data_IF_153472624940
#
_entry.id   IF_153472624940
#
_cell.length_a   1.000
_cell.length_b   1.000
_cell.length_c   1.000
_cell.angle_alpha   90.00
_cell.angle_beta   90.00
_cell.angle_gamma   90.00
#
_symmetry.space_group_name_H-M   'P 1'
#
loop_
_entity.id
_entity.type
_entity.pdbx_description
1 polymer ?
#
# COMPACT_ATOMS: atom_id res chain seq x y z
N UNK A 1 5.60 1.90 -1.28
CA UNK A 1 3.92 1.41 -1.81
C UNK A 1 3.01 1.55 -1.12
N UNK A 2 1.88 2.02 -1.34
CA UNK A 2 0.48 1.75 -0.78
C UNK A 2 -0.15 0.55 -0.51
N UNK A 3 0.39 -0.43 -1.34
CA UNK A 3 -0.92 -1.30 -1.35
C UNK A 3 -0.75 -2.37 -0.12
N UNK A 4 -2.64 -2.50 -0.13
CA UNK A 4 -2.90 -3.57 0.61
C UNK A 4 -4.02 -4.31 0.40
N UNK A 5 -4.32 -5.58 1.24
CA UNK A 5 -5.41 -6.52 1.08
C UNK A 5 -6.51 -6.72 2.09
N UNK A 6 -7.32 -7.02 1.84
CA UNK A 6 -8.52 -7.56 3.13
C UNK A 6 -9.98 -7.36 2.90
N UNK A 7 -10.50 -8.49 3.39
CA UNK A 7 -11.92 -8.22 3.44
C UNK A 7 -13.14 -7.06 3.59
N UNK A 8 -13.51 -6.33 2.30
CA UNK A 8 -14.38 -5.52 2.70
C UNK A 8 -15.80 -5.71 3.23
N UNK A 9 -16.05 -6.73 3.20
CA UNK A 9 -17.21 -7.68 3.97
C UNK A 9 -16.97 -8.84 4.28
N UNK A 10 -17.42 -9.38 4.71
CA UNK A 10 -17.87 -11.43 5.17
C UNK A 10 -19.10 -12.01 4.74
N UNK A 11 -19.06 -13.06 4.38
CA UNK A 11 -19.95 -13.53 3.67
C UNK A 11 -20.78 -14.32 5.28
N UNK A 12 -22.34 -14.41 5.32
CA UNK A 12 -23.21 -15.17 6.90
C UNK A 12 -22.46 -14.70 8.39
N UNK A 13 -22.30 -15.51 9.22
CA UNK A 13 -22.42 -15.34 10.48
C UNK A 13 -23.16 -14.53 11.03
N UNK A 14 -23.00 -14.01 12.12
CA UNK A 14 -23.68 -13.14 13.11
C UNK A 14 -24.01 -11.87 12.69
N UNK A 15 -25.24 -11.22 12.09
CA UNK A 15 -25.70 -10.02 11.87
C UNK A 15 -24.60 -8.76 11.90
N UNK A 16 -24.15 -7.99 10.94
CA UNK A 16 -23.45 -6.92 11.19
C UNK A 16 -23.99 -5.81 12.15
N UNK A 17 -23.43 -4.46 12.71
CA UNK A 17 -24.02 -3.43 13.19
C UNK A 17 -25.33 -2.89 12.79
N UNK A 18 -25.62 -3.27 11.46
CA UNK A 18 -27.13 -2.83 10.86
C UNK A 18 -28.13 -3.88 11.35
N UNK A 19 -27.70 -4.57 11.54
CA UNK A 19 -28.46 -5.90 11.87
C UNK A 19 -28.57 -6.74 10.21
N UNK A 20 -27.86 -6.95 9.24
CA UNK A 20 -27.31 -7.26 7.85
C UNK A 20 -26.35 -8.56 7.89
N UNK A 21 -26.98 -9.90 6.89
CA UNK A 21 -25.91 -10.62 6.97
C UNK A 21 -26.05 -10.70 4.97
N UNK A 22 -24.73 -10.74 4.69
CA UNK A 22 -24.34 -10.77 3.48
C UNK A 22 -24.20 -12.31 2.91
N UNK A 23 -25.35 -12.45 1.99
CA UNK A 23 -24.83 -13.99 1.11
C UNK A 23 -24.36 -13.76 -0.01
N UNK A 24 -23.35 -14.47 -0.19
CA UNK A 24 -22.47 -15.20 -0.84
C UNK A 24 -22.66 -14.77 -2.77
N UNK A 25 -22.43 -13.94 -3.75
CA UNK A 25 -22.68 -13.37 -4.59
C UNK A 25 -23.62 -11.99 -5.09
N UNK A 26 -23.57 -11.84 -3.42
CA UNK A 26 -24.31 -10.51 -3.14
C UNK A 26 -23.95 -9.21 -3.81
N UNK A 27 -22.25 -9.15 -4.02
CA UNK A 27 -21.80 -8.13 -4.83
C UNK A 27 -21.34 -8.19 -6.42
N UNK A 28 -21.92 -9.44 -6.86
CA UNK A 28 -21.52 -9.90 -8.05
C UNK A 28 -21.75 -8.71 -9.66
N UNK A 29 -23.45 -8.60 -9.01
CA UNK A 29 -24.03 -7.77 -10.22
C UNK A 29 -23.30 -7.01 -10.11
N UNK A 30 -22.77 -6.05 -9.28
CA UNK A 30 -22.77 -4.33 -8.97
C UNK A 30 -21.05 -4.43 -9.58
N UNK A 31 -20.55 -4.87 -9.08
CA UNK A 31 -19.15 -5.46 -9.84
C UNK A 31 -18.92 -5.68 -10.80
N UNK A 32 -19.94 -6.50 -11.43
CA UNK A 32 -20.11 -6.37 -13.00
C UNK A 32 -20.51 -5.02 -13.73
N UNK A 33 -20.97 -4.70 -13.39
CA UNK A 33 -21.73 -3.22 -13.71
C UNK A 33 -20.50 -2.03 -13.69
N UNK A 34 -19.60 -2.12 -12.64
CA UNK A 34 -18.38 -1.10 -12.49
C UNK A 34 -17.50 -1.70 -13.58
N UNK A 35 -16.88 -2.98 -13.77
CA UNK A 35 -16.02 -3.69 -14.80
C UNK A 35 -16.76 -3.07 -16.45
N UNK A 36 -17.85 -3.03 -16.09
CA UNK A 36 -18.69 -2.63 -17.64
C UNK A 36 -18.58 -1.15 -18.03
N UNK A 37 -18.21 -0.59 -16.92
CA UNK A 37 -18.38 0.72 -16.84
C UNK A 37 -16.93 1.23 -17.04
N UNK A 38 -16.52 0.18 -16.79
CA UNK A 38 -14.91 0.70 -16.46
C UNK A 38 -14.31 1.54 -15.13
N UNK A 39 -15.19 1.66 -13.85
CA UNK A 39 -15.55 2.41 -12.77
C UNK A 39 -14.93 1.63 -12.16
N UNK A 40 -14.67 2.01 -10.59
CA UNK A 40 -14.43 0.77 -9.57
C UNK A 40 -15.22 1.71 -8.05
N UNK A 41 -15.64 1.02 -6.83
CA UNK A 41 -16.42 1.53 -5.89
C UNK A 41 -14.99 2.60 -5.78
N UNK A 42 -15.52 3.38 -4.67
CA UNK A 42 -14.40 4.54 -4.08
C UNK A 42 -13.74 4.16 -2.92
N UNK A 43 -12.66 4.35 -2.82
CA UNK A 43 -11.64 4.09 -1.69
C UNK A 43 -11.49 5.20 -0.58
N UNK A 44 -12.67 5.52 0.36
CA UNK A 44 -12.12 6.74 1.26
C UNK A 44 -12.55 6.23 2.44
N UNK A 45 -11.82 7.19 3.32
CA UNK A 45 -11.52 7.61 4.43
C UNK A 45 -12.75 7.41 5.25
N UNK A 46 -13.59 7.06 6.35
CA UNK A 46 -14.24 7.14 7.15
C UNK A 46 -15.96 7.41 6.90
N UNK A 47 -15.97 6.43 5.41
CA UNK A 47 -16.94 6.96 4.68
C UNK A 47 -16.98 8.56 3.91
N UNK A 48 -16.44 9.33 4.30
CA UNK A 48 -16.34 10.54 3.55
C UNK A 48 -16.13 10.61 2.23
N UNK A 49 -17.26 10.69 1.22
CA UNK A 49 -17.33 11.00 0.26
C UNK A 49 -16.56 11.97 -0.16
N UNK A 50 -15.79 13.29 0.36
CA UNK A 50 -15.01 14.37 -0.27
C UNK A 50 -13.53 13.96 0.52
N UNK A 51 -13.29 12.85 1.11
CA UNK A 51 -11.55 12.06 1.35
C UNK A 51 -11.57 11.24 0.71
N UNK A 52 -11.03 11.33 -0.41
CA UNK A 52 -10.53 9.50 -1.37
C UNK A 52 -8.90 9.79 -1.25
N UNK A 53 -8.34 8.51 -0.54
CA UNK A 53 -7.62 8.23 -0.19
C UNK A 53 -6.95 7.36 -0.80
N UNK A 54 -7.27 6.94 -1.89
CA UNK A 54 -6.81 5.93 -3.01
C UNK A 54 -7.44 5.21 -4.10
N UNK A 55 -7.14 3.72 -4.80
CA UNK A 55 -7.78 3.47 -5.37
C UNK A 55 -7.62 1.47 -5.42
N UNK A 56 -9.07 1.12 -5.59
CA UNK A 56 -9.13 -0.13 -5.22
C UNK A 56 -8.88 -1.25 -6.45
N UNK A 57 -7.88 -1.69 -6.79
CA UNK A 57 -7.39 -2.32 -8.05
C UNK A 57 -7.99 -3.69 -8.18
N UNK A 58 -8.64 -4.82 -6.98
CA UNK A 58 -9.18 -5.92 -7.43
C UNK A 58 -10.52 -5.45 -6.48
N UNK A 59 -11.17 -6.50 -6.99
CA UNK A 59 -12.37 -7.57 -5.68
C UNK A 59 -12.58 -8.55 -6.43
N UNK A 60 -12.94 -9.33 -5.68
CA UNK A 60 -12.89 -11.02 -5.23
C UNK A 60 -13.79 -11.69 -4.69
N UNK A 61 -14.91 -12.26 -4.90
CA UNK A 61 -15.93 -12.76 -3.75
C UNK A 61 -15.00 -14.47 -3.58
N UNK A 62 -14.92 -14.70 -2.44
CA UNK A 62 -14.72 -16.14 -2.19
C UNK A 62 -15.64 -16.53 -1.14
N UNK A 63 -15.16 -17.68 -0.96
CA UNK A 63 -15.82 -18.55 0.77
C UNK A 63 -15.85 -18.08 1.98
N UNK A 64 -14.77 -17.02 2.28
CA UNK A 64 -14.81 -15.99 3.05
C UNK A 64 -16.03 -14.59 3.37
N UNK A 65 -15.83 -13.94 1.67
CA UNK A 65 -16.34 -12.71 1.70
C UNK A 65 -16.13 -12.14 0.40
N UNK A 66 -16.09 -10.69 0.53
CA UNK A 66 -15.74 -9.51 -0.63
C UNK A 66 -14.16 -9.68 -0.49
N UNK A 67 -13.11 -10.51 -0.84
CA UNK A 67 -11.56 -9.78 -1.01
C UNK A 67 -11.52 -8.82 -1.76
N UNK A 68 -10.86 -7.95 -1.23
CA UNK A 68 -10.28 -6.40 -1.89
C UNK A 68 -9.04 -6.36 -1.65
N UNK A 69 -8.42 -5.89 -3.30
CA UNK A 69 -6.71 -5.04 -2.51
C UNK A 69 -7.07 -3.96 -3.35
N UNK A 70 -6.39 -3.20 -2.88
CA UNK A 70 -6.20 -1.45 -3.18
C UNK A 70 -5.13 -0.96 -2.72
N UNK A 71 -4.79 0.31 -3.04
CA UNK A 71 -3.57 1.20 -2.39
C UNK A 71 -3.87 2.34 -2.27
N UNK A 72 -2.99 2.76 -1.40
CA UNK A 72 -2.91 4.36 -1.01
C UNK A 72 -2.42 5.50 -1.84
N UNK A 73 -2.82 6.48 -1.78
CA UNK A 73 -2.31 7.58 -3.00
C UNK A 73 -1.34 8.10 -1.79
N UNK A 74 0.04 7.66 -1.60
CA UNK A 74 0.52 8.69 -0.49
C UNK A 74 1.37 9.54 -0.65
N UNK A 75 0.93 10.25 -1.83
CA UNK A 75 0.97 11.51 -1.90
C UNK A 75 -0.10 12.69 -0.97
N UNK A 76 -1.33 11.87 -1.28
CA UNK A 76 -2.43 12.85 -0.10
C UNK A 76 -1.94 12.76 1.15
N UNK A 77 -2.35 13.25 2.06
CA UNK A 77 -1.53 13.22 3.70
C UNK A 77 -2.84 12.99 4.60
N UNK A 78 -4.03 12.22 4.05
CA UNK A 78 -4.59 11.55 4.76
C UNK A 78 -4.46 10.09 4.45
N UNK A 79 -3.76 9.49 3.33
CA UNK A 79 -3.51 8.55 3.10
C UNK A 79 -1.92 7.90 3.16
N UNK A 80 -0.92 8.99 3.36
CA UNK A 80 0.21 8.67 4.76
C UNK A 80 -0.55 8.21 5.91
N UNK A 81 -1.13 9.12 6.37
CA UNK A 81 -1.39 8.50 7.64
C UNK A 81 -2.03 7.08 8.28
N UNK A 82 -3.17 7.37 6.88
CA UNK A 82 -4.07 6.37 6.55
C UNK A 82 -3.22 4.82 6.41
N UNK A 83 -2.40 4.30 5.82
CA UNK A 83 -1.28 3.37 5.35
C UNK A 83 -0.65 3.43 6.82
N UNK A 84 -0.19 4.29 7.77
CA UNK A 84 0.22 4.08 9.17
C UNK A 84 0.01 3.19 10.15
N UNK A 85 -1.56 3.83 9.98
CA UNK A 85 -2.64 3.08 10.70
C UNK A 85 -2.94 1.95 10.34
N UNK A 86 -3.01 1.45 9.38
CA UNK A 86 -3.13 0.23 8.85
C UNK A 86 -2.59 -0.97 8.84
N UNK A 87 -1.18 -0.44 8.90
CA UNK A 87 0.44 -0.76 9.22
C UNK A 87 0.17 -1.36 10.93
N UNK A 88 0.19 -0.35 11.66
CA UNK A 88 -0.35 -0.73 13.24
C UNK A 88 -1.71 -1.60 13.75
N UNK A 89 -2.69 -2.25 12.38
CA UNK A 89 -3.66 -2.74 12.66
C UNK A 89 -4.70 -2.36 13.02
N UNK A 90 -4.77 -0.44 13.52
CA UNK A 90 -5.32 0.46 14.08
C UNK A 90 -6.90 0.46 13.31
N UNK A 91 -6.77 -0.32 11.66
CA UNK A 91 -7.90 0.16 11.06
C UNK A 91 -8.81 -1.42 10.35
N UNK A 92 -9.88 -0.79 9.87
CA UNK A 92 -10.55 -2.01 9.22
C UNK A 92 -11.34 -1.86 7.90
N UNK A 93 -12.23 -2.58 7.29
CA UNK A 93 -12.43 -1.98 6.10
C UNK A 93 -13.94 -1.60 6.29
N UNK A 94 -14.84 -1.07 5.84
CA UNK A 94 -16.33 -1.17 6.40
C UNK A 94 -16.68 -0.47 4.73
N UNK A 95 -18.10 -1.06 4.10
CA UNK A 95 -18.79 -1.36 3.10
C UNK A 95 -19.68 0.62 3.03
N UNK A 96 -19.62 1.25 1.49
CA UNK A 96 -21.23 1.42 1.82
C UNK A 96 -21.71 1.29 0.35
N UNK A 97 -23.21 1.07 0.65
CA UNK A 97 -23.42 0.24 -0.50
C UNK A 97 -25.11 0.39 -0.16
N UNK A 98 -26.22 0.65 -1.74
CA UNK A 98 -27.37 0.88 -1.77
C UNK A 98 -28.28 -0.93 -1.71
N UNK A 99 -29.59 -1.16 -1.44
CA UNK A 99 -30.17 -2.18 -1.70
C UNK A 99 -31.21 -2.45 -2.36
N UNK A 100 -31.07 -2.82 -4.12
CA UNK A 100 -31.87 -2.69 -5.07
C UNK A 100 -33.19 -3.25 -4.62
N UNK A 101 -34.35 -2.99 -4.96
CA UNK A 101 -35.24 -3.85 -4.94
C UNK A 101 -35.45 -5.40 -5.10
N UNK A 102 -35.88 -5.97 -4.52
CA UNK A 102 -35.55 -7.49 -4.25
C UNK A 102 -34.19 -7.68 -4.13
N UNK A 103 -33.61 -7.05 -3.70
CA UNK A 103 -32.08 -7.10 -3.36
C UNK A 103 -32.14 -7.81 -1.70
N UNK A 104 -32.50 -7.46 -0.66
CA UNK A 104 -32.83 -8.04 0.42
C UNK A 104 -34.37 -9.02 0.61
N UNK A 105 -34.26 -9.82 1.64
CA UNK A 105 -35.18 -10.70 2.22
C UNK A 105 -34.63 -11.27 3.93
N UNK A 106 -35.99 -10.93 4.28
CA UNK A 106 -36.18 -11.57 5.94
C UNK A 106 -36.31 -13.15 5.82
N UNK A 107 -34.64 -13.28 6.88
CA UNK A 107 -34.52 -14.71 7.16
C UNK A 107 -34.59 -14.85 8.53
N UNK A 108 -35.89 -15.63 9.21
CA UNK A 108 -35.59 -15.67 10.90
C UNK A 108 -35.36 -14.43 11.97
N UNK A 109 -36.11 -13.38 11.06
CA UNK A 109 -35.84 -11.64 11.49
C UNK A 109 -34.44 -11.42 11.53
N UNK A 110 -33.53 -12.15 10.64
CA UNK A 110 -32.63 -10.96 10.35
C UNK A 110 -32.54 -10.80 8.51
N UNK A 111 -32.01 -9.25 8.14
CA UNK A 111 -32.30 -8.86 6.95
C UNK A 111 -31.38 -9.86 5.95
N UNK A 112 -30.96 -10.95 5.37
CA UNK A 112 -30.11 -11.35 4.48
C UNK A 112 -30.04 -10.39 3.07
N UNK A 113 -29.20 -10.11 2.89
CA UNK A 113 -28.74 -9.01 1.59
C UNK A 113 -28.33 -10.23 0.55
N UNK A 114 -29.01 -10.28 -0.72
CA UNK A 114 -28.75 -11.07 -1.50
C UNK A 114 -28.28 -10.68 -2.96
N UNK A 115 -28.23 -9.37 -3.18
CA UNK A 115 -28.26 -8.43 -4.09
C UNK A 115 -28.18 -6.70 -3.57
N UNK A 116 -26.46 -6.32 -3.57
CA UNK A 116 -26.14 -5.02 -3.07
C UNK A 116 -25.72 -4.28 -4.27
N UNK A 117 -25.74 -2.75 -4.34
CA UNK A 117 -25.06 -2.32 -5.03
C UNK A 117 -23.76 -1.62 -4.38
N UNK A 118 -22.80 -1.90 -4.49
CA UNK A 118 -21.70 -1.52 -3.86
C UNK A 118 -20.95 0.02 -4.41
N UNK A 119 -21.11 1.10 -3.52
CA UNK A 119 -20.66 2.52 -3.87
C UNK A 119 -19.08 2.88 -3.16
N UNK A 120 -18.76 2.44 -2.21
CA UNK A 120 -17.36 2.89 -1.59
C UNK A 120 -17.54 1.53 -0.96
N UNK A 121 -15.94 1.55 -1.02
CA UNK A 121 -15.35 0.83 0.29
C UNK A 121 -13.98 1.72 1.27
N UNK A 122 -14.27 1.78 2.67
CA UNK A 122 -13.61 2.58 3.47
C UNK A 122 -12.45 2.02 4.47
N UNK A 123 -11.50 3.02 4.55
CA UNK A 123 -10.60 2.69 5.40
C UNK A 123 -11.37 3.27 6.81
N UNK A 124 -11.84 2.36 8.04
CA UNK A 124 -12.21 2.89 9.12
C UNK A 124 -11.85 2.62 10.47
N UNK A 125 -12.25 2.86 11.52
CA UNK A 125 -11.49 2.64 13.08
C UNK A 125 -12.29 1.47 13.80
N UNK A 126 -13.79 1.75 13.00
CA UNK A 126 -14.80 1.09 13.69
C UNK A 126 -15.90 0.99 12.52
N UNK A 127 -15.41 -0.53 12.03
CA UNK A 127 -16.62 -1.45 11.04
C UNK A 127 -17.54 -1.79 11.85
N UNK A 128 -18.83 -1.87 10.81
CA UNK A 128 -20.14 -2.40 10.51
C UNK A 128 -20.28 -3.36 10.96
N UNK A 129 -19.55 -4.56 10.33
CA UNK A 129 -18.98 -5.83 10.44
C UNK A 129 -17.32 -5.77 10.93
N UNK A 130 -17.44 -6.94 12.02
CA UNK A 130 -16.22 -6.85 13.04
C UNK A 130 -15.29 -7.72 12.06
N UNK A 131 -15.76 -8.72 11.20
CA UNK A 131 -14.53 -9.43 10.82
C UNK A 131 -14.38 -8.65 9.17
N UNK A 132 -14.70 -7.46 8.98
CA UNK A 132 -14.19 -7.02 7.54
C UNK A 132 -13.10 -6.42 8.10
N UNK A 133 -11.62 -7.13 7.40
CA UNK A 133 -9.85 -6.95 8.20
C UNK A 133 -9.56 -6.22 7.06
N UNK A 134 -8.13 -6.14 7.04
CA UNK A 134 -7.05 -5.86 6.70
C UNK A 134 -6.18 -6.79 6.96
N UNK A 135 -6.16 -7.65 5.70
CA UNK A 135 -5.34 -9.02 5.97
C UNK A 135 -3.87 -8.72 5.90
N UNK A 136 -3.44 -7.84 4.82
CA UNK A 136 -1.87 -7.58 5.05
C UNK A 136 -1.48 -6.20 4.37
N UNK A 137 -0.50 -5.26 4.51
CA UNK A 137 -0.23 -4.21 4.26
C UNK A 137 0.86 -4.30 3.36
N UNK A 138 0.93 -3.91 2.36
CA UNK A 138 2.36 -4.35 1.52
C UNK A 138 3.41 -3.52 2.07
N UNK A 139 4.58 -4.15 2.84
CA UNK A 139 6.00 -3.05 3.01
C UNK A 139 6.61 -3.21 1.62
N UNK A 140 7.11 -2.48 1.79
CA UNK A 140 7.93 -1.78 0.41
C UNK A 140 9.05 -3.29 0.16
N UNK A 141 9.63 -4.14 1.29
CA UNK A 141 10.14 -5.41 1.37
C UNK A 141 9.24 -6.34 2.16
N UNK A 142 9.22 -7.74 1.10
CA UNK A 142 8.74 -9.01 1.83
C UNK A 142 9.68 -9.76 2.05
N UNK A 143 9.84 -9.69 3.58
CA UNK A 143 10.75 -10.87 4.44
C UNK A 143 10.73 -12.22 3.78
N UNK A 144 9.57 -12.62 3.58
CA UNK A 144 9.09 -14.13 3.38
C UNK A 144 9.44 -14.16 1.50
N UNK A 145 9.37 -13.28 0.91
CA UNK A 145 10.05 -13.33 -0.56
C UNK A 145 10.63 -12.18 -0.92
N UNK A 146 12.11 -12.06 -0.36
CA UNK A 146 13.14 -11.32 -0.71
C UNK A 146 13.22 -11.06 -2.13
N UNK A 147 12.71 -9.91 -2.47
CA UNK A 147 13.59 -9.49 -3.62
C UNK A 147 14.54 -8.07 -3.34
N UNK A 148 15.83 -8.21 -4.40
CA UNK A 148 16.95 -6.97 -4.15
C UNK A 148 16.23 -5.55 -4.55
N UNK A 149 15.31 -5.49 -5.79
CA UNK A 149 14.74 -4.03 -5.91
C UNK A 149 14.09 -3.34 -4.76
N UNK A 150 13.30 -4.73 -4.12
CA UNK A 150 12.14 -4.36 -3.43
C UNK A 150 12.92 -4.03 -2.23
N UNK A 151 14.00 -4.42 -1.56
CA UNK A 151 14.79 -4.05 -0.49
C UNK A 151 15.26 -2.79 -0.41
N UNK A 152 16.05 -2.51 -1.72
CA UNK A 152 16.88 -1.44 -2.38
C UNK A 152 15.56 -0.46 -1.89
N UNK A 153 14.60 -0.63 -2.56
CA UNK A 153 13.53 0.29 -2.49
C UNK A 153 12.69 0.70 -1.29
N UNK A 154 12.92 -0.46 -0.39
CA UNK A 154 12.60 -0.27 1.17
C UNK A 154 13.35 0.52 2.09
N UNK A 155 14.93 0.45 1.61
CA UNK A 155 15.68 1.13 2.13
C UNK A 155 16.07 2.45 2.23
N UNK A 156 15.57 2.67 0.67
CA UNK A 156 15.20 4.49 0.43
C UNK A 156 13.98 4.79 1.10
N UNK A 157 12.81 4.41 1.19
CA UNK A 157 12.05 4.75 1.46
C UNK A 157 11.61 4.88 3.24
N UNK A 158 12.46 3.74 3.92
CA UNK A 158 12.55 3.91 5.48
C UNK A 158 13.23 4.19 5.99
N UNK A 159 14.71 3.93 5.78
CA UNK A 159 16.23 5.06 5.80
C UNK A 159 16.27 6.29 5.56
N UNK A 160 15.20 6.90 4.43
CA UNK A 160 15.29 7.72 3.61
C UNK A 160 16.94 8.27 2.69
N UNK A 161 17.57 6.99 2.68
CA UNK A 161 18.98 6.68 1.69
C UNK A 161 18.45 7.45 0.35
N UNK A 162 19.40 7.69 -0.25
CA UNK A 162 19.74 8.08 -1.91
C UNK A 162 19.70 6.48 -2.63
N UNK A 163 19.48 6.85 -3.89
CA UNK A 163 19.38 5.84 -4.91
C UNK A 163 21.53 4.95 -4.80
N UNK A 164 22.20 5.55 -4.40
CA UNK A 164 23.15 5.45 -4.21
C UNK A 164 24.09 4.75 -2.93
N UNK A 165 23.67 5.68 -1.67
CA UNK A 165 23.72 4.98 -0.77
C UNK A 165 22.81 2.97 -0.29
N UNK A 166 21.57 3.34 -1.41
CA UNK A 166 21.01 2.18 -0.77
C UNK A 166 21.45 1.07 -1.85
N UNK A 167 22.15 1.16 -2.76
CA UNK A 167 23.36 0.19 -3.78
C UNK A 167 24.29 -0.06 -2.96
N UNK A 168 25.02 1.15 -2.29
CA UNK A 168 26.43 0.68 -1.01
C UNK A 168 25.67 -0.03 -0.26
N UNK A 169 24.55 0.04 0.67
CA UNK A 169 24.16 -0.64 1.47
C UNK A 169 23.92 -2.39 0.99
N UNK A 170 23.19 -2.40 -0.30
CA UNK A 170 23.23 -3.89 -0.77
C UNK A 170 24.26 -4.43 -0.93
N UNK A 171 25.63 -3.91 -1.58
CA UNK A 171 26.81 -4.47 -2.08
C UNK A 171 27.51 -4.66 -0.68
N UNK A 172 27.68 -3.68 0.23
CA UNK A 172 28.77 -3.58 1.31
C UNK A 172 28.03 -3.77 2.97
N UNK A 173 26.52 -3.83 2.91
CA UNK A 173 26.22 -3.92 4.23
C UNK A 173 26.24 -2.95 5.02
N UNK A 174 25.98 -2.74 6.41
CA UNK A 174 26.30 -1.69 6.90
C UNK A 174 27.42 -1.07 6.47
N UNK A 175 28.57 -1.51 6.36
CA UNK A 175 29.95 -0.83 6.33
C UNK A 175 30.00 -0.16 4.69
N UNK A 176 29.32 -0.53 3.69
CA UNK A 176 28.79 -0.07 2.74
C UNK A 176 27.96 1.64 2.70
N UNK A 177 27.53 1.90 4.31
CA UNK A 177 26.79 3.00 4.38
C UNK A 177 27.99 3.97 5.42
N UNK A 178 29.10 3.10 5.86
CA UNK A 178 29.59 3.81 7.05
C UNK A 178 31.24 4.60 6.86
N UNK A 179 31.37 3.64 5.34
CA UNK A 179 32.50 4.54 4.21
C UNK A 179 32.28 5.87 4.08
N UNK A 180 33.05 6.66 4.49
CA UNK A 180 33.15 7.77 4.31
C UNK A 180 33.35 8.38 2.80
N UNK A 181 32.96 8.70 1.55
CA UNK A 181 33.52 9.31 0.77
C UNK A 181 34.71 9.86 1.33
N UNK A 182 36.26 9.09 1.18
CA UNK A 182 37.01 9.93 1.10
C UNK A 182 36.97 10.47 -0.44
N UNK A 183 37.01 11.76 -0.88
CA UNK A 183 37.18 12.30 -2.02
C UNK A 183 38.25 11.72 -2.57
N UNK A 184 37.92 11.61 -3.86
CA UNK A 184 38.53 11.03 -4.56
C UNK A 184 39.89 11.41 -5.05
N UNK A 185 41.03 11.66 -3.88
CA UNK A 185 41.85 12.43 -4.28
C UNK A 185 43.27 12.06 -5.11
N UNK A 186 42.80 10.41 -5.80
CA UNK A 186 43.68 10.36 -6.53
C UNK A 186 43.84 11.41 -7.90
N UNK A 187 42.69 12.39 -8.25
CA UNK A 187 43.25 13.22 -9.23
C UNK A 187 43.81 14.49 -8.54
N UNK A 188 43.46 14.72 -7.84
CA UNK A 188 44.55 15.88 -6.90
C UNK A 188 45.61 15.65 -6.70
N UNK A 189 45.89 14.43 -5.99
CA UNK A 189 47.08 13.84 -6.18
C UNK A 189 47.79 13.54 -7.57
N UNK A 190 47.30 13.18 -8.18
CA UNK A 190 48.25 13.02 -10.11
C UNK A 190 48.11 14.63 -10.31
N UNK A 191 47.09 15.87 -10.03
CA UNK A 191 47.76 16.67 -10.02
C UNK A 191 49.11 17.59 -9.58
N UNK A 192 49.04 17.22 -7.74
CA UNK A 192 50.11 18.05 -7.49
C UNK A 192 51.32 17.18 -8.02
N UNK A 193 51.39 15.74 -8.01
CA UNK A 193 52.33 14.86 -8.60
C UNK A 193 53.31 15.40 -10.20
N UNK A 194 52.40 15.84 -10.88
CA UNK A 194 52.40 16.56 -12.20
C UNK A 194 53.37 18.06 -11.64
N UNK A 195 52.63 18.66 -10.93
CA UNK A 195 53.29 19.73 -11.15
C UNK A 195 54.76 19.42 -10.48
N UNK A 196 54.62 19.13 -9.15
CA UNK A 196 56.31 18.23 -8.64
C UNK A 196 57.12 18.37 -9.50
N UNK A 197 56.66 17.40 -10.61
CA UNK A 197 57.44 16.73 -11.94
C UNK A 197 58.20 17.95 -12.56
N UNK A 198 56.86 18.77 -13.06
CA UNK A 198 57.29 20.07 -14.02
C UNK A 198 58.43 20.90 -13.09
N UNK A 199 58.25 21.08 -11.99
CA UNK A 199 59.28 21.98 -11.04
C UNK A 199 60.86 21.16 -11.13
N UNK A 200 61.09 20.03 -10.76
CA UNK A 200 61.90 19.24 -11.03
C UNK A 200 62.42 18.92 -11.82
N UNK A 201 61.60 19.04 -13.39
CA UNK A 201 62.45 19.36 -14.76
C UNK A 201 62.68 20.80 -14.89
N UNK A 202 62.43 21.53 -14.28
CA UNK A 202 62.56 23.07 -14.72
C UNK A 202 64.12 23.89 -13.69
N UNK A 203 64.17 23.00 -12.64
CA UNK A 203 65.57 23.05 -11.82
C UNK A 203 66.86 21.75 -12.49
N UNK A 204 66.48 20.88 -13.38
CA UNK A 204 67.54 20.33 -13.79
C UNK A 204 68.10 20.29 -14.72
N UNK A 205 67.25 21.73 -15.70
CA UNK A 205 67.46 22.19 -16.75
C UNK A 205 68.53 23.25 -16.92
N UNK A 206 69.01 24.01 -15.73
CA UNK A 206 70.15 25.07 -15.50
C UNK A 206 71.78 24.93 -15.49
#
# INVERSE_FOLDING_TARGET
>A
MGSFTGYASTFGGEPDAHGDVIAPGAFAASLAQHDAAGTRPALLWQHDQTNPVGVWESFTEDAQGLLSAGRLTLDVPQAKSAHALAKDGALALSIGYTVPAGGAELVNGVRLLKRIDLVEVSLVAVAANPSARIVSVKCAFDPANPNPRDFERAARDVLGLSAREAKRLMSGGWNGLVRDEQPDDSAELAAIAAKLQAITASLQGR
#
